data_IF_918479493173
#
_entry.id   IF_918479493173
#
_cell.length_a   1.000
_cell.length_b   1.000
_cell.length_c   1.000
_cell.angle_alpha   90.00
_cell.angle_beta   90.00
_cell.angle_gamma   90.00
#
_symmetry.space_group_name_H-M   'P 1'
#
loop_
_entity.id
_entity.type
_entity.pdbx_description
1 polymer ?
#
# COMPACT_ATOMS: atom_id res chain seq x y z
N UNK A 1 16.87 61.62 -4.96
CA UNK A 1 15.72 61.78 -4.88
C UNK A 1 15.22 60.30 -5.86
N UNK A 2 14.18 59.16 -4.97
CA UNK A 2 13.45 58.37 -5.70
C UNK A 2 13.94 56.94 -6.07
N UNK A 3 13.14 56.37 -5.39
CA UNK A 3 12.59 54.86 -4.96
C UNK A 3 11.86 54.68 -5.66
N UNK A 4 12.11 53.55 -6.75
CA UNK A 4 10.64 52.40 -7.24
C UNK A 4 11.00 50.74 -7.17
N UNK A 5 10.64 50.16 -5.95
CA UNK A 5 10.63 48.74 -6.46
C UNK A 5 9.22 48.42 -6.81
N UNK A 6 9.10 47.53 -7.65
CA UNK A 6 8.29 46.35 -7.87
C UNK A 6 8.80 45.49 -8.78
N UNK A 7 9.05 44.18 -8.38
CA UNK A 7 7.92 42.95 -8.17
C UNK A 7 8.05 42.19 -8.89
N UNK A 8 9.25 40.98 -8.72
CA UNK A 8 8.58 40.13 -9.67
C UNK A 8 8.05 38.41 -8.91
N UNK A 9 7.00 38.74 -9.29
CA UNK A 9 5.90 37.30 -8.86
C UNK A 9 6.45 35.78 -9.12
N UNK A 10 6.87 35.55 -7.50
CA UNK A 10 6.98 33.63 -7.67
C UNK A 10 6.22 33.44 -7.85
N UNK A 11 6.05 32.73 -8.86
CA UNK A 11 4.98 31.44 -9.39
C UNK A 11 5.84 30.27 -8.46
N UNK A 12 5.05 30.13 -7.39
CA UNK A 12 5.30 28.97 -6.80
C UNK A 12 4.75 27.62 -7.74
N UNK A 13 5.54 27.26 -8.55
CA UNK A 13 4.99 25.73 -9.17
C UNK A 13 5.46 24.49 -8.32
N UNK A 14 4.56 24.11 -7.55
CA UNK A 14 4.71 22.59 -6.74
C UNK A 14 4.61 21.72 -7.47
N UNK A 15 6.02 21.04 -8.12
CA UNK A 15 6.54 20.16 -8.74
C UNK A 15 5.37 18.30 -7.57
N UNK A 16 4.95 18.74 -8.54
CA UNK A 16 4.26 17.29 -7.76
C UNK A 16 5.05 16.17 -8.08
N UNK A 17 5.04 15.04 -7.05
CA UNK A 17 5.62 14.40 -7.43
C UNK A 17 5.82 12.99 -8.49
N UNK A 18 5.99 13.23 -9.87
CA UNK A 18 5.69 12.56 -10.92
C UNK A 18 7.44 11.57 -10.64
N UNK A 19 6.74 10.16 -10.62
CA UNK A 19 7.55 9.09 -10.17
C UNK A 19 8.80 8.97 -11.23
N UNK A 20 10.05 8.95 -10.55
CA UNK A 20 10.90 8.62 -11.02
C UNK A 20 12.23 8.56 -9.90
N UNK A 21 12.52 7.88 -9.55
CA UNK A 21 13.91 8.16 -8.83
C UNK A 21 14.75 7.67 -9.76
N UNK A 22 15.28 8.09 -10.19
CA UNK A 22 16.76 8.07 -11.31
C UNK A 22 17.97 8.30 -10.72
N UNK A 23 18.21 6.73 -10.24
CA UNK A 23 19.76 7.03 -9.63
C UNK A 23 20.72 7.83 -10.50
N UNK A 24 21.12 8.44 -9.48
CA UNK A 24 22.34 9.51 -9.83
C UNK A 24 23.50 8.75 -9.63
N UNK A 25 24.31 8.53 -10.41
CA UNK A 25 25.59 8.18 -10.53
C UNK A 25 26.44 9.49 -10.89
N UNK A 26 27.30 10.01 -10.41
CA UNK A 26 28.19 10.80 -10.26
C UNK A 26 29.59 10.26 -9.47
N UNK A 27 30.78 10.60 -9.82
CA UNK A 27 31.49 10.09 -8.97
C UNK A 27 32.25 11.33 -8.95
N UNK A 28 32.31 11.80 -7.45
CA UNK A 28 32.82 13.07 -7.36
C UNK A 28 33.81 13.02 -5.96
N UNK A 29 34.98 13.02 -6.06
CA UNK A 29 35.70 12.45 -4.85
C UNK A 29 35.95 13.53 -3.51
N UNK A 30 35.34 13.17 -2.72
CA UNK A 30 35.48 14.01 -1.40
C UNK A 30 35.72 12.56 -0.11
N UNK A 31 36.65 13.04 0.76
CA UNK A 31 37.60 13.04 1.70
C UNK A 31 36.54 12.67 2.55
N UNK A 32 36.43 11.51 3.36
CA UNK A 32 36.12 11.52 4.20
C UNK A 32 36.82 10.88 5.43
N UNK A 33 36.62 11.44 6.76
CA UNK A 33 37.51 10.71 7.49
C UNK A 33 37.22 9.69 8.41
N UNK A 34 37.93 8.42 8.52
CA UNK A 34 38.10 7.27 9.07
C UNK A 34 38.10 7.30 10.90
N UNK A 35 36.42 7.51 11.12
CA UNK A 35 36.61 6.48 12.86
C UNK A 35 34.86 6.95 13.59
N UNK A 36 33.96 6.85 12.72
CA UNK A 36 32.85 6.41 13.44
C UNK A 36 32.05 5.30 12.73
N UNK A 37 31.85 4.50 12.90
CA UNK A 37 30.90 3.48 12.51
C UNK A 37 29.62 4.13 13.75
N UNK A 38 28.98 4.31 12.98
CA UNK A 38 27.41 4.31 12.57
C UNK A 38 27.31 3.33 11.85
N UNK A 39 26.69 1.73 11.89
CA UNK A 39 26.91 1.05 11.23
C UNK A 39 25.14 1.50 10.41
N UNK A 40 25.88 1.35 9.37
CA UNK A 40 24.57 1.56 7.53
C UNK A 40 24.17 -0.31 8.08
N UNK A 41 23.17 -0.14 8.07
CA UNK A 41 22.48 -1.63 8.28
C UNK A 41 22.03 -2.05 6.81
N UNK A 42 23.09 -2.95 6.53
CA UNK A 42 22.62 -3.17 5.19
C UNK A 42 21.54 -3.59 5.10
N UNK A 43 20.70 -2.94 4.21
CA UNK A 43 19.27 -3.35 3.86
C UNK A 43 19.70 -4.40 2.51
N UNK A 44 19.41 -5.38 2.71
CA UNK A 44 19.07 -6.35 2.02
C UNK A 44 18.89 -6.54 1.04
N UNK A 45 19.08 -6.35 -0.21
CA UNK A 45 18.86 -6.58 -1.79
C UNK A 45 17.69 -7.65 -1.96
N UNK A 46 16.52 -7.88 -0.94
CA UNK A 46 15.56 -8.79 -0.82
C UNK A 46 14.17 -7.75 -1.59
N UNK A 47 13.77 -8.02 -2.52
CA UNK A 47 12.57 -7.57 -3.01
C UNK A 47 11.43 -7.55 -1.94
N UNK A 48 11.28 -6.51 -1.65
CA UNK A 48 9.70 -7.07 -0.95
C UNK A 48 8.67 -7.30 -1.42
N UNK A 49 7.91 -8.25 -0.53
CA UNK A 49 6.87 -9.47 -0.37
C UNK A 49 6.16 -9.56 0.23
N UNK A 50 4.57 -9.68 -0.22
CA UNK A 50 3.99 -10.00 0.95
C UNK A 50 3.59 -11.24 1.09
N UNK A 51 4.29 -12.33 -0.08
CA UNK A 51 4.06 -13.34 0.01
C UNK A 51 4.27 -14.63 0.86
N UNK A 52 3.40 -15.55 1.58
CA UNK A 52 3.71 -16.31 2.31
C UNK A 52 3.35 -15.59 3.55
N UNK A 53 2.93 -14.41 4.22
CA UNK A 53 2.44 -14.10 5.69
C UNK A 53 2.03 -14.09 5.78
N UNK A 54 1.58 -14.31 7.16
CA UNK A 54 0.90 -13.85 8.10
C UNK A 54 -0.68 -13.70 8.11
N UNK A 55 -1.66 -14.15 7.42
CA UNK A 55 -2.90 -13.37 7.29
C UNK A 55 -4.26 -13.53 8.32
N UNK A 56 -5.11 -12.92 8.57
CA UNK A 56 -6.31 -13.14 9.07
C UNK A 56 -7.72 -12.02 8.84
N UNK A 57 -8.74 -12.66 8.81
CA UNK A 57 -10.22 -12.22 8.57
C UNK A 57 -10.91 -12.11 9.39
N UNK A 58 -12.03 -11.22 9.47
CA UNK A 58 -13.03 -11.06 10.35
C UNK A 58 -13.96 -12.26 10.46
N UNK A 59 -14.18 -13.48 9.80
CA UNK A 59 -14.71 -14.15 9.91
C UNK A 59 -14.72 -15.27 8.47
N UNK A 60 -14.67 -16.37 8.35
CA UNK A 60 -14.18 -17.28 7.41
C UNK A 60 -14.99 -18.49 7.04
N UNK A 61 -15.32 -18.58 5.82
CA UNK A 61 -16.03 -19.29 4.85
C UNK A 61 -15.36 -20.42 4.64
N UNK A 62 -15.92 -21.59 4.48
CA UNK A 62 -14.93 -22.93 5.02
C UNK A 62 -14.26 -23.34 3.35
N UNK A 63 -12.96 -23.39 4.01
CA UNK A 63 -12.10 -23.84 2.96
C UNK A 63 -11.09 -22.12 2.06
N UNK A 64 -12.09 -20.76 2.43
CA UNK A 64 -11.41 -19.57 1.56
C UNK A 64 -10.74 -19.31 2.60
N UNK A 65 -9.86 -19.36 3.15
CA UNK A 65 -8.85 -18.76 4.16
C UNK A 65 -8.31 -17.65 4.07
N UNK A 66 -7.93 -16.38 5.18
CA UNK A 66 -7.37 -14.95 4.63
C UNK A 66 -5.76 -15.71 3.77
N UNK A 67 -5.03 -16.29 4.20
CA UNK A 67 -3.74 -17.04 3.25
C UNK A 67 -3.75 -16.93 2.04
N UNK A 68 -4.92 -17.13 1.84
CA UNK A 68 -5.62 -17.23 -0.63
C UNK A 68 -5.29 -15.95 -0.74
N UNK A 69 -5.05 -14.70 -0.12
CA UNK A 69 -4.95 -13.56 -0.73
C UNK A 69 -3.39 -13.38 -0.51
N UNK A 70 -2.60 -13.66 -0.20
CA UNK A 70 -0.97 -13.18 -0.15
C UNK A 70 -0.62 -14.59 -0.58
N UNK A 71 -0.75 -16.02 -1.21
CA UNK A 71 -0.24 -16.95 -1.85
C UNK A 71 0.59 -16.91 -3.20
N UNK A 72 0.74 -15.67 -3.75
CA UNK A 72 1.19 -15.32 -4.73
C UNK A 72 0.62 -15.90 -6.34
N UNK A 73 -0.47 -16.41 -6.09
CA UNK A 73 -1.52 -16.69 -7.31
C UNK A 73 -2.08 -15.55 -7.85
N UNK A 74 -2.12 -15.84 -9.23
CA UNK A 74 -2.30 -15.07 -10.22
C UNK A 74 -4.18 -15.32 -10.81
N UNK A 75 -4.40 -16.42 -9.91
CA UNK A 75 -5.78 -16.81 -10.26
C UNK A 75 -6.61 -16.13 -9.55
N UNK A 76 -7.77 -15.65 -10.01
CA UNK A 76 -8.98 -15.02 -9.48
C UNK A 76 -9.96 -16.24 -9.71
N UNK A 77 -9.62 -16.92 -9.76
CA UNK A 77 -10.66 -18.25 -9.15
C UNK A 77 -11.08 -18.66 -8.08
N UNK A 78 -12.48 -18.66 -7.42
CA UNK A 78 -12.59 -18.76 -6.11
C UNK A 78 -11.88 -19.38 -5.44
N UNK A 79 -11.50 -20.40 -5.40
CA UNK A 79 -10.18 -21.55 -4.57
C UNK A 79 -8.96 -20.90 -4.35
N UNK A 80 -8.43 -19.70 -4.89
CA UNK A 80 -7.27 -19.12 -5.12
C UNK A 80 -7.55 -18.09 -4.08
N UNK A 81 -8.58 -17.45 -3.57
CA UNK A 81 -9.43 -16.39 -3.15
C UNK A 81 -10.06 -16.52 -1.42
N UNK A 82 -9.03 -15.34 -0.95
CA UNK A 82 -10.21 -15.55 0.89
C UNK A 82 -11.20 -14.82 0.41
N UNK A 83 -12.32 -14.98 1.54
CA UNK A 83 -13.86 -14.97 1.53
C UNK A 83 -13.89 -15.42 2.85
N UNK A 84 -14.67 -13.86 3.40
CA UNK A 84 -15.16 -14.09 4.91
C UNK A 84 -16.29 -14.64 4.78
N UNK A 85 -16.98 -14.76 6.09
CA UNK A 85 -18.39 -15.72 5.94
C UNK A 85 -19.59 -14.29 5.16
N UNK A 86 -20.35 -15.10 4.76
CA UNK A 86 -21.50 -13.87 3.88
C UNK A 86 -22.41 -13.21 4.89
N UNK A 87 -22.37 -12.32 4.35
CA UNK A 87 -23.32 -10.99 5.26
C UNK A 87 -22.69 -11.07 6.76
N UNK A 88 -20.96 -11.33 6.37
CA UNK A 88 -20.03 -10.22 7.57
C UNK A 88 -21.17 -9.09 8.04
N UNK A 89 -20.96 -8.51 9.22
CA UNK A 89 -21.78 -7.22 9.66
C UNK A 89 -20.51 -6.07 9.33
N UNK A 90 -18.63 -6.46 9.66
CA UNK A 90 -17.99 -5.47 8.91
C UNK A 90 -16.61 -6.45 8.36
N UNK A 91 -17.10 -6.89 7.38
CA UNK A 91 -15.84 -8.09 6.92
C UNK A 91 -14.32 -7.19 7.37
N UNK A 92 -13.73 -8.17 7.29
CA UNK A 92 -12.31 -7.52 6.95
C UNK A 92 -11.21 -8.47 6.78
N UNK A 93 -9.90 -8.62 6.02
CA UNK A 93 -9.01 -8.62 5.92
C UNK A 93 -7.57 -8.25 6.08
N UNK A 94 -6.38 -8.93 6.59
CA UNK A 94 -5.57 -8.03 7.22
C UNK A 94 -4.22 -8.94 7.36
N UNK A 95 -2.86 -8.47 6.72
CA UNK A 95 -1.81 -8.96 6.92
C UNK A 95 -0.93 -8.50 7.74
N UNK A 96 -0.20 -9.30 8.70
CA UNK A 96 0.90 -8.51 9.06
C UNK A 96 2.40 -8.76 8.94
N UNK A 97 2.87 -7.35 7.98
CA UNK A 97 4.35 -7.88 8.15
C UNK A 97 5.44 -7.93 8.48
N UNK A 98 4.98 -7.91 9.54
CA UNK A 98 6.15 -8.64 10.82
C UNK A 98 7.27 -7.20 11.22
N UNK A 99 7.33 -6.32 10.83
CA UNK A 99 7.90 -5.10 10.78
C UNK A 99 7.53 -4.17 10.38
N UNK A 100 7.50 -3.06 10.45
CA UNK A 100 7.05 -1.50 10.05
C UNK A 100 7.93 -1.22 8.33
N UNK A 101 6.97 -0.97 7.14
CA UNK A 101 7.71 -0.73 6.06
C UNK A 101 6.74 0.42 5.35
N UNK A 102 7.90 0.96 5.02
CA UNK A 102 6.67 2.71 3.48
C UNK A 102 6.21 2.14 3.04
N UNK A 103 4.78 1.70 3.05
CA UNK A 103 4.28 1.78 1.80
C UNK A 103 3.93 2.52 1.15
N UNK A 104 3.88 2.37 -0.15
CA UNK A 104 4.01 3.40 -1.10
C UNK A 104 2.07 3.29 -2.40
N UNK A 105 2.01 1.72 -2.63
CA UNK A 105 1.10 1.51 -3.51
C UNK A 105 0.58 0.04 -2.86
N UNK A 106 -0.70 -0.41 -2.81
CA UNK A 106 -1.54 -1.91 -2.71
C UNK A 106 -2.14 -2.06 -3.89
N UNK A 107 -2.12 -3.57 -3.94
CA UNK A 107 -2.80 -3.60 -5.04
C UNK A 107 -3.87 -4.66 -4.91
N UNK A 108 -4.82 -4.86 -5.32
CA UNK A 108 -6.23 -5.98 -5.20
C UNK A 108 -6.39 -6.76 -6.58
N UNK A 109 -6.26 -7.84 -6.17
CA UNK A 109 -7.12 -8.86 -7.71
C UNK A 109 -8.21 -9.48 -6.87
N UNK A 110 -9.24 -8.74 -8.00
CA UNK A 110 -10.80 -8.95 -7.32
C UNK A 110 -11.06 -10.79 -7.93
N UNK A 111 -11.97 -10.99 -7.84
CA UNK A 111 -12.93 -12.18 -8.50
C UNK A 111 -13.07 -12.50 -10.03
N UNK A 112 -12.89 -12.94 -10.64
CA UNK A 112 -12.67 -13.50 -11.66
C UNK A 112 -14.02 -13.77 -12.58
N UNK A 113 -15.10 -14.69 -12.10
CA UNK A 113 -15.88 -15.28 -12.43
C UNK A 113 -17.18 -14.74 -12.08
N UNK A 114 -17.64 -13.91 -10.75
CA UNK A 114 -19.00 -13.80 -10.57
C UNK A 114 -18.55 -12.78 -9.33
N UNK A 115 -19.59 -12.28 -9.13
CA UNK A 115 -19.55 -11.24 -7.75
C UNK A 115 -18.61 -10.49 -7.26
N UNK A 116 -18.14 -9.60 -8.08
CA UNK A 116 -16.68 -8.87 -8.12
C UNK A 116 -17.18 -7.70 -7.68
N UNK A 117 -18.18 -7.36 -7.86
CA UNK A 117 -19.22 -6.58 -7.62
C UNK A 117 -19.18 -6.10 -6.21
N UNK A 118 -19.08 -7.66 -5.10
CA UNK A 118 -19.01 -7.29 -3.62
C UNK A 118 -17.96 -6.49 -3.03
N UNK A 119 -16.55 -6.12 -3.98
CA UNK A 119 -15.53 -5.38 -3.43
C UNK A 119 -16.13 -4.03 -3.71
N UNK A 120 -16.96 -3.43 -4.08
CA UNK A 120 -17.90 -2.16 -4.42
C UNK A 120 -17.95 -1.78 -2.15
N UNK A 121 -17.22 -0.59 -2.48
CA UNK A 121 -17.46 0.04 -0.93
C UNK A 121 -15.80 -0.54 -0.10
N UNK A 122 -15.37 -1.71 -0.83
CA UNK A 122 -13.97 -1.32 0.06
C UNK A 122 -12.74 -0.82 0.04
N UNK A 123 -12.30 -0.56 1.32
CA UNK A 123 -11.63 0.77 1.96
C UNK A 123 -10.06 0.09 2.10
N UNK A 124 -8.95 0.14 1.42
CA UNK A 124 -7.63 -0.12 1.44
C UNK A 124 -7.19 0.57 2.93
N UNK A 125 -5.77 0.13 4.08
CA UNK A 125 -5.66 0.98 4.86
C UNK A 125 -4.45 0.48 5.08
N UNK A 126 -3.15 0.97 5.72
CA UNK A 126 -2.43 0.67 6.32
C UNK A 126 -1.76 1.28 7.34
N UNK A 127 -1.46 0.45 8.20
CA UNK A 127 -1.02 1.28 9.75
C UNK A 127 -0.18 0.12 10.65
N UNK A 128 0.00 0.51 12.06
CA UNK A 128 0.51 -0.25 13.03
C UNK A 128 -0.51 -0.53 14.19
N UNK A 129 -1.64 -0.27 13.86
CA UNK A 129 -2.76 -0.70 14.75
C UNK A 129 -3.31 -2.19 14.17
N UNK A 130 -3.86 -3.25 15.34
CA UNK A 130 -4.19 -4.10 15.05
C UNK A 130 -6.01 -4.20 14.93
N UNK A 131 -6.38 -3.02 15.33
CA UNK A 131 -7.50 -2.33 14.76
C UNK A 131 -7.86 -1.78 13.63
N UNK A 132 -8.76 -2.69 12.11
CA UNK A 132 -8.13 -1.87 10.90
C UNK A 132 -8.72 -0.53 10.84
N UNK A 133 -9.87 -0.53 11.21
CA UNK A 133 -10.32 0.87 11.32
C UNK A 133 -9.61 2.21 11.85
N UNK A 134 -8.92 2.07 12.72
CA UNK A 134 -7.68 2.52 13.85
C UNK A 134 -6.36 3.15 12.70
N UNK A 135 -6.49 2.25 11.38
CA UNK A 135 -5.47 2.45 10.54
C UNK A 135 -5.83 3.54 9.35
N UNK A 136 -5.03 4.47 9.10
CA UNK A 136 -5.07 5.49 7.71
C UNK A 136 -5.48 4.64 6.70
N UNK A 137 -6.23 5.46 5.58
CA UNK A 137 -6.51 4.92 4.26
C UNK A 137 -5.23 4.89 3.37
N UNK A 138 -5.26 3.96 2.53
CA UNK A 138 -4.72 4.06 1.17
C UNK A 138 -5.43 4.21 -0.17
N UNK A 139 -5.91 5.17 -0.46
CA UNK A 139 -6.27 5.85 -1.31
C UNK A 139 -8.13 5.99 -1.00
N UNK A 140 -8.59 6.15 -1.79
CA UNK A 140 -10.36 6.29 -2.36
C UNK A 140 -10.55 4.76 -2.17
N UNK A 141 -11.82 4.88 -1.33
CA UNK A 141 -13.05 3.46 -1.36
C UNK A 141 -12.94 3.18 -2.76
N UNK A 142 -13.40 1.58 -3.10
CA UNK A 142 -13.72 0.69 -4.19
C UNK A 142 -14.58 1.68 -4.86
N UNK A 143 -14.61 1.49 -6.35
CA UNK A 143 -16.09 2.41 -6.85
C UNK A 143 -16.79 1.21 -7.55
N UNK A 144 -18.22 1.28 -8.00
CA UNK A 144 -18.89 0.49 -8.60
C UNK A 144 -18.28 -0.02 -10.02
N UNK A 145 -17.50 0.79 -10.83
CA UNK A 145 -16.81 0.61 -11.71
C UNK A 145 -15.39 -0.06 -11.65
N UNK A 146 -14.88 -0.26 -10.59
CA UNK A 146 -13.80 -0.24 -10.34
C UNK A 146 -13.69 -1.56 -10.04
N UNK A 147 -14.99 -1.93 -9.25
CA UNK A 147 -15.38 -3.24 -8.87
C UNK A 147 -15.88 -4.32 -10.29
N UNK A 148 -16.50 -3.50 -11.27
CA UNK A 148 -16.96 -4.19 -12.47
C UNK A 148 -16.02 -5.30 -12.94
N UNK A 149 -15.22 -5.34 -13.24
CA UNK A 149 -14.06 -5.60 -14.43
C UNK A 149 -14.05 -7.23 -13.28
N UNK A 150 -14.65 -8.50 -14.24
CA UNK A 150 -14.26 -9.72 -13.75
C UNK A 150 -12.94 -9.85 -13.58
N UNK A 151 -12.24 -10.09 -12.25
CA UNK A 151 -10.77 -10.32 -12.17
C UNK A 151 -9.52 -9.26 -12.44
N UNK A 152 -10.41 -7.92 -12.08
CA UNK A 152 -9.62 -7.14 -12.20
C UNK A 152 -8.74 -6.55 -10.79
N UNK A 153 -7.34 -5.99 -11.54
CA UNK A 153 -6.41 -5.79 -10.20
C UNK A 153 -6.95 -4.05 -10.01
N UNK A 154 -7.36 -3.61 -8.96
CA UNK A 154 -7.04 -2.32 -8.02
C UNK A 154 -5.91 -2.06 -7.71
N UNK A 155 -5.25 -1.02 -8.26
CA UNK A 155 -4.68 -0.22 -7.63
C UNK A 155 -4.69 1.10 -6.40
N UNK A 156 -4.21 1.30 -5.21
CA UNK A 156 -4.70 1.82 -4.36
C UNK A 156 -3.07 2.71 -3.89
N UNK A 157 -3.25 4.08 -4.05
CA UNK A 157 -1.57 5.14 -4.13
C UNK A 157 -2.15 5.00 -2.60
N UNK A 158 -0.84 4.73 -1.57
CA UNK A 158 -0.84 5.30 -0.78
C UNK A 158 -0.22 6.61 -0.52
N UNK A 159 -1.08 7.90 -0.31
CA UNK A 159 -0.40 9.41 -0.32
C UNK A 159 -1.26 9.94 0.81
N UNK A 160 -0.20 10.69 1.72
CA UNK A 160 1.37 10.42 1.78
C UNK A 160 1.79 9.10 2.32
N UNK A 161 3.22 8.41 2.05
CA UNK A 161 3.03 7.10 2.15
C UNK A 161 2.80 6.61 3.83
N UNK A 162 2.80 5.46 3.61
CA UNK A 162 2.12 5.03 5.16
C UNK A 162 3.64 4.48 5.93
N UNK A 163 3.83 4.61 7.02
CA UNK A 163 4.15 3.64 7.85
C UNK A 163 2.99 2.62 8.37
N UNK A 164 3.86 1.42 7.78
CA UNK A 164 2.62 0.23 8.23
C UNK A 164 3.26 -1.17 9.43
N UNK A 165 2.83 -1.90 9.99
CA UNK A 165 2.91 -3.00 10.06
C UNK A 165 2.09 -4.27 9.51
N UNK A 166 0.62 -3.38 9.28
CA UNK A 166 -0.29 -4.10 8.93
C UNK A 166 -0.68 -3.43 7.48
N UNK A 167 -1.04 -4.12 6.78
CA UNK A 167 -1.92 -3.52 5.68
C UNK A 167 -3.88 -4.65 5.40
N UNK A 168 -4.76 -3.60 5.01
CA UNK A 168 -5.35 -4.37 5.50
C UNK A 168 -7.12 -3.84 4.86
N UNK A 169 -8.03 -4.43 4.23
CA UNK A 169 -8.59 -4.08 3.34
C UNK A 169 -10.01 -4.99 4.33
N UNK A 170 -11.13 -3.44 4.15
CA UNK A 170 -11.98 -3.53 4.95
C UNK A 170 -13.13 -2.82 4.06
N UNK A 171 -15.00 -3.77 4.45
CA UNK A 171 -16.31 -3.37 3.78
C UNK A 171 -16.61 -2.69 5.35
N UNK A 172 -16.80 -1.17 5.53
CA UNK A 172 -17.52 -0.90 7.39
C UNK A 172 -18.87 -0.86 6.60
N UNK A 173 -19.57 -2.04 6.44
CA UNK A 173 -20.95 -1.98 6.27
C UNK A 173 -21.33 -3.59 6.31
N UNK A 174 -22.29 -3.96 6.23
CA UNK A 174 -22.59 -5.56 5.43
C UNK A 174 -22.15 -5.88 4.65
N UNK A 175 -21.56 -7.11 4.24
CA UNK A 175 -20.70 -7.25 3.37
C UNK A 175 -20.76 -8.90 3.30
N UNK A 176 -19.92 -9.17 1.97
CA UNK A 176 -18.96 -10.02 1.82
C UNK A 176 -17.90 -10.12 0.97
N UNK A 177 -16.36 -9.69 1.78
CA UNK A 177 -15.37 -9.77 1.60
C UNK A 177 -14.04 -10.80 0.73
N UNK A 178 -13.99 -10.49 -0.70
CA UNK A 178 -13.25 -11.61 -1.60
C UNK A 178 -12.15 -11.05 -1.68
N UNK A 179 -10.94 -11.36 -1.52
CA UNK A 179 -9.92 -10.63 -2.27
C UNK A 179 -8.99 -12.24 -2.85
N UNK A 180 -8.38 -12.60 -4.07
CA UNK A 180 -8.03 -13.39 -4.43
C UNK A 180 -6.33 -13.39 -4.33
N UNK A 181 -5.60 -11.87 -4.50
CA UNK A 181 -4.15 -11.40 -4.29
C UNK A 181 -4.29 -10.16 -3.95
N UNK A 182 -3.28 -10.04 -2.66
CA UNK A 182 -3.43 -8.77 -2.35
C UNK A 182 -1.78 -8.50 -2.71
N UNK A 183 -1.05 -8.04 -3.16
CA UNK A 183 0.23 -7.15 -3.60
C UNK A 183 0.47 -6.11 -3.26
N UNK A 184 1.69 -5.72 -2.74
CA UNK A 184 2.07 -4.24 -1.92
C UNK A 184 3.30 -3.79 -2.44
N UNK A 185 3.71 -2.28 -2.68
CA UNK A 185 4.85 -1.54 -2.79
C UNK A 185 5.54 -1.27 -1.99
N UNK A 186 6.90 -1.71 -1.16
CA UNK A 186 7.64 0.04 -0.42
C UNK A 186 7.99 0.96 -0.86
N UNK A 187 8.11 1.90 -0.98
CA UNK A 187 9.25 2.80 -1.10
C UNK A 187 10.10 3.15 -0.33
N UNK A 188 11.21 4.20 -0.34
CA UNK A 188 12.06 4.10 0.96
C UNK A 188 11.82 5.12 1.72
N UNK A 189 12.12 4.53 2.85
CA UNK A 189 11.59 5.52 4.25
C UNK A 189 11.60 7.04 4.70
N UNK A 190 12.84 7.80 3.65
CA UNK A 190 12.45 8.97 3.88
C UNK A 190 11.17 9.27 3.39
N UNK A 191 10.78 8.75 2.12
CA UNK A 191 9.40 9.31 1.54
C UNK A 191 8.13 8.91 2.69
N UNK A 192 8.03 8.18 3.63
CA UNK A 192 7.31 8.42 4.83
C UNK A 192 8.15 8.93 6.15
N UNK A 193 8.73 9.60 6.03
CA UNK A 193 9.35 10.86 6.74
C UNK A 193 9.41 12.12 6.60
N UNK A 194 8.64 12.18 5.44
CA UNK A 194 8.88 13.13 4.86
C UNK A 194 9.88 14.27 4.40
N UNK A 195 11.17 13.48 4.21
CA UNK A 195 12.67 13.65 3.90
C UNK A 195 12.27 13.88 2.38
N UNK A 196 11.98 15.18 1.44
CA UNK A 196 12.12 14.80 -0.13
C UNK A 196 14.29 15.10 0.45
N UNK A 197 14.31 13.81 -0.46
CA UNK A 197 15.67 14.28 -0.89
C UNK A 197 16.37 15.19 -1.58
N UNK A 198 16.72 16.19 -0.81
CA UNK A 198 16.99 17.66 -1.07
C UNK A 198 18.30 18.45 -0.49
N UNK A 199 18.96 18.29 -0.62
CA UNK A 199 20.77 19.01 -0.66
C UNK A 199 21.16 19.18 -1.81
#
# INVERSE_FOLDING_TARGET
MNVFIVGLFLILLAKSCHGQCRHWLTPELHYFDDNKETSAGTYGSGTFSIVGLPAHQSSTYPGLLAGNAVDGSSSSMIGSCSHTFIDDPAPWWRVDLGVDHCIGKVRVLNRGVCCSDRLTGAVVRAGNSTTVTDNPTCGSPVTADQAQPLGGTIDFDCRPQLRARYISVDIPHRATLQLCEVTAEEVPLDCCLGKSNGA
#
